data_IF_706835460317
#
_entry.id   IF_706835460317
#
_cell.length_a   1.000
_cell.length_b   1.000
_cell.length_c   1.000
_cell.angle_alpha   90.00
_cell.angle_beta   90.00
_cell.angle_gamma   90.00
#
_symmetry.space_group_name_H-M   'P 1'
#
loop_
_entity.id
_entity.type
_entity.pdbx_description
1 polymer ?
#
# COMPACT_ATOMS: atom_id res chain seq x y z
N UNK A 1 10.43 -1.11 -39.46
CA UNK A 1 10.13 -2.15 -37.75
C UNK A 1 9.59 -0.93 -36.97
N UNK A 2 7.95 -1.33 -37.19
CA UNK A 2 7.53 -0.75 -35.53
C UNK A 2 8.10 -1.16 -34.01
N UNK A 3 8.30 -0.20 -33.23
CA UNK A 3 8.96 -1.02 -31.74
C UNK A 3 7.52 -1.37 -31.13
N UNK A 4 7.34 -2.39 -31.34
CA UNK A 4 6.31 -2.87 -30.33
C UNK A 4 6.33 -2.62 -28.92
N UNK A 5 6.42 -1.49 -28.46
CA UNK A 5 6.75 -1.27 -26.72
C UNK A 5 6.50 0.40 -26.91
N UNK A 6 6.76 0.91 -27.96
CA UNK A 6 5.74 2.70 -28.32
C UNK A 6 4.74 2.03 -27.37
N UNK A 7 3.53 1.95 -28.14
CA UNK A 7 2.27 2.01 -27.54
C UNK A 7 2.10 1.31 -25.86
N UNK A 8 3.33 0.63 -25.03
CA UNK A 8 2.56 0.15 -23.62
C UNK A 8 3.17 1.07 -22.41
N UNK A 9 4.01 1.91 -22.61
CA UNK A 9 4.73 2.89 -22.03
C UNK A 9 2.93 3.99 -21.88
N UNK A 10 2.37 4.96 -22.17
CA UNK A 10 1.36 5.92 -21.87
C UNK A 10 0.21 4.92 -20.96
N UNK A 11 0.21 3.76 -21.51
CA UNK A 11 -0.96 2.72 -20.56
C UNK A 11 -0.14 2.75 -19.44
N UNK A 12 0.78 2.29 -19.18
CA UNK A 12 1.46 1.93 -17.86
C UNK A 12 1.18 3.07 -17.00
N UNK A 13 1.38 4.38 -17.51
CA UNK A 13 1.55 5.99 -16.70
C UNK A 13 0.64 5.80 -16.28
N UNK A 14 -0.95 5.97 -17.33
CA UNK A 14 -1.51 6.64 -17.09
C UNK A 14 -2.43 5.01 -15.95
N UNK A 15 -2.39 4.51 -15.66
CA UNK A 15 -2.57 2.98 -14.64
C UNK A 15 -1.90 3.52 -13.11
N UNK A 16 -0.44 4.13 -13.83
CA UNK A 16 -0.31 4.50 -12.02
C UNK A 16 -0.39 5.40 -11.71
N UNK A 17 -0.96 6.63 -12.34
CA UNK A 17 -1.68 7.90 -12.08
C UNK A 17 -2.79 7.83 -11.46
N UNK A 18 -3.73 6.38 -12.39
CA UNK A 18 -5.21 6.52 -11.57
C UNK A 18 -4.97 5.79 -10.22
N UNK A 19 -4.09 4.50 -10.01
CA UNK A 19 -3.81 4.33 -8.80
C UNK A 19 -3.35 5.34 -7.94
N UNK A 20 -2.75 5.83 -8.15
CA UNK A 20 -1.92 7.40 -7.00
C UNK A 20 -3.55 7.82 -6.57
N UNK A 21 -4.20 8.45 -7.47
CA UNK A 21 -5.35 9.37 -7.13
C UNK A 21 -6.97 8.47 -6.22
N UNK A 22 -6.62 7.25 -6.86
CA UNK A 22 -7.57 6.68 -6.00
C UNK A 22 -7.21 6.26 -4.73
N UNK A 23 -6.40 6.16 -4.76
CA UNK A 23 -5.44 5.95 -3.17
C UNK A 23 -5.65 7.42 -2.80
N UNK A 24 -5.13 8.06 -2.95
CA UNK A 24 -4.91 9.43 -1.94
C UNK A 24 -6.98 9.86 -2.10
N UNK A 25 -7.67 9.78 -2.71
CA UNK A 25 -9.17 10.53 -2.33
C UNK A 25 -10.20 9.52 -1.38
N UNK A 26 -9.36 7.97 -1.86
CA UNK A 26 -9.89 7.28 -0.53
C UNK A 26 -9.52 6.82 1.28
N UNK A 27 -8.22 7.43 1.06
CA UNK A 27 -7.42 7.92 2.01
C UNK A 27 -7.88 9.06 3.01
N UNK A 28 -8.39 10.32 1.93
CA UNK A 28 -8.84 11.56 2.67
C UNK A 28 -10.37 11.42 2.57
N UNK A 29 -10.90 10.82 1.89
CA UNK A 29 -12.48 10.54 2.26
C UNK A 29 -12.95 9.32 3.35
N UNK A 30 -12.20 8.03 3.11
CA UNK A 30 -12.77 6.80 3.76
C UNK A 30 -12.10 6.41 5.42
N UNK A 31 -10.74 7.20 5.27
CA UNK A 31 -9.57 6.81 5.76
C UNK A 31 -8.91 4.98 6.22
N UNK A 32 -8.45 4.71 7.09
CA UNK A 32 -7.67 3.36 7.18
C UNK A 32 -6.88 2.73 6.26
N UNK A 33 -5.89 3.51 6.15
CA UNK A 33 -4.64 3.35 4.76
C UNK A 33 -4.40 1.83 4.25
N UNK A 34 -4.53 0.62 4.87
CA UNK A 34 -4.64 -0.19 4.34
C UNK A 34 -5.79 -0.86 3.63
N UNK A 35 -6.92 -0.55 4.20
CA UNK A 35 -7.86 -0.60 3.10
C UNK A 35 -8.58 0.40 1.75
N UNK A 36 -7.84 1.63 1.66
CA UNK A 36 -7.87 2.21 1.03
C UNK A 36 -6.72 2.06 -0.58
N UNK A 37 -5.38 1.47 0.52
CA UNK A 37 -4.36 0.90 -0.87
C UNK A 37 -5.41 -0.74 -1.57
N UNK A 38 -5.52 -0.79 -0.47
CA UNK A 38 -6.09 -2.64 -0.84
C UNK A 38 -7.17 -2.00 -2.24
N UNK A 39 -7.96 -1.07 -1.85
CA UNK A 39 -9.26 -0.88 -2.17
C UNK A 39 -8.60 0.02 -3.87
N UNK A 40 -7.97 0.71 -3.83
CA UNK A 40 -7.54 1.63 -5.24
C UNK A 40 -6.94 0.61 -6.11
N UNK A 41 -5.97 -0.41 -5.34
CA UNK A 41 -5.64 -1.36 -6.09
C UNK A 41 -6.45 -2.74 -6.76
N UNK A 42 -7.49 -2.94 -6.18
CA UNK A 42 -8.72 -4.26 -6.78
C UNK A 42 -9.07 -3.12 -7.93
N UNK A 43 -9.49 -1.97 -7.72
CA UNK A 43 -9.94 -1.33 -8.30
C UNK A 43 -9.42 -0.99 -10.07
N UNK A 44 -7.97 -1.04 -10.49
CA UNK A 44 -6.99 -1.16 -10.97
C UNK A 44 -6.93 -1.94 -11.82
N UNK A 45 -6.55 -3.07 -10.97
CA UNK A 45 -6.54 -4.77 -11.59
C UNK A 45 -7.36 -5.36 -11.67
N UNK A 46 -8.57 -4.99 -11.17
CA UNK A 46 -10.44 -5.55 -11.46
C UNK A 46 -10.09 -6.64 -10.26
N UNK A 47 -9.78 -6.74 -9.60
CA UNK A 47 -9.63 -7.86 -8.23
C UNK A 47 -10.89 -7.63 -7.15
N UNK A 48 -12.16 -8.96 -7.88
CA UNK A 48 -13.27 -8.97 -6.97
C UNK A 48 -13.29 -9.85 -6.04
N UNK A 49 -12.52 -9.55 -4.71
CA UNK A 49 -12.49 -10.13 -3.39
C UNK A 49 -13.00 -9.34 -1.96
N UNK A 50 -13.81 -9.35 -1.85
CA UNK A 50 -14.41 -8.95 -0.60
C UNK A 50 -13.60 -9.34 0.29
N UNK A 51 -13.01 -10.54 0.83
CA UNK A 51 -12.48 -11.19 1.94
C UNK A 51 -11.03 -10.56 1.66
N UNK A 52 -10.17 -9.86 0.59
CA UNK A 52 -8.98 -9.53 0.50
C UNK A 52 -9.26 -7.76 1.18
N UNK A 53 -10.19 -7.23 0.85
CA UNK A 53 -10.46 -6.05 1.46
C UNK A 53 -10.85 -5.98 3.30
N UNK A 54 -11.95 -7.25 3.17
CA UNK A 54 -12.60 -6.65 4.60
C UNK A 54 -11.47 -7.60 5.71
N UNK A 55 -10.18 -8.07 5.27
CA UNK A 55 -9.27 -8.63 6.20
C UNK A 55 -8.04 -7.88 6.40
N UNK A 56 -8.10 -6.82 5.32
CA UNK A 56 -7.06 -5.43 5.26
C UNK A 56 -7.10 -4.59 6.71
N UNK A 57 -8.76 -4.73 7.29
CA UNK A 57 -8.93 -3.03 8.03
C UNK A 57 -8.02 -2.91 9.55
N UNK A 58 -7.96 -4.53 10.14
CA UNK A 58 -7.39 -4.03 11.48
C UNK A 58 -5.52 -3.82 10.60
N UNK A 59 -4.92 -4.19 9.96
CA UNK A 59 -3.42 -3.33 9.73
C UNK A 59 -3.53 -2.46 9.39
N UNK A 60 -4.67 -1.11 9.35
CA UNK A 60 -4.18 0.42 9.12
C UNK A 60 -3.75 0.91 10.42
N UNK A 61 -2.89 2.00 9.98
CA UNK A 61 -2.42 2.80 11.17
C UNK A 61 -1.57 2.25 12.31
N UNK A 62 -0.27 0.85 11.71
CA UNK A 62 0.85 0.35 12.14
C UNK A 62 0.16 -0.83 13.08
N UNK A 63 -1.05 -1.42 12.83
CA UNK A 63 -1.36 -2.36 13.23
C UNK A 63 -2.81 -2.34 14.31
N UNK A 64 -4.51 -1.89 14.10
CA UNK A 64 -5.03 -1.04 14.77
C UNK A 64 -4.71 -0.10 15.41
N UNK A 65 -4.31 0.74 14.65
CA UNK A 65 -4.06 2.72 14.88
C UNK A 65 -3.60 2.45 15.54
N UNK A 66 -2.10 1.53 16.28
CA UNK A 66 -1.13 1.55 17.58
C UNK A 66 -0.30 2.53 16.95
N UNK A 67 -0.25 2.55 15.56
CA UNK A 67 1.18 2.93 14.74
C UNK A 67 2.39 2.69 15.43
N UNK A 68 2.22 1.35 16.38
CA UNK A 68 3.65 0.76 16.37
C UNK A 68 4.07 -0.69 15.35
N UNK A 69 3.09 -0.68 13.79
CA UNK A 69 3.69 -1.89 13.59
C UNK A 69 3.92 -1.18 12.06
N UNK A 70 3.56 -1.73 10.96
CA UNK A 70 4.34 -1.87 9.82
C UNK A 70 3.16 -0.68 9.04
N UNK A 71 3.56 0.09 8.57
CA UNK A 71 2.51 1.24 7.61
C UNK A 71 1.34 0.53 6.80
N UNK A 72 0.17 0.57 6.63
CA UNK A 72 -0.96 0.24 6.66
C UNK A 72 -0.74 0.27 4.93
N UNK A 73 -0.02 1.11 4.39
CA UNK A 73 0.11 1.48 3.11
C UNK A 73 0.97 0.19 2.61
N UNK A 74 1.89 0.29 3.29
CA UNK A 74 2.94 -1.06 3.10
C UNK A 74 2.06 -2.44 3.21
N UNK A 75 1.42 -2.47 4.28
CA UNK A 75 0.38 -3.91 4.65
C UNK A 75 -0.13 -4.54 3.27
N UNK A 76 -0.81 -3.35 3.25
CA UNK A 76 -2.30 -3.01 2.14
C UNK A 76 -1.33 -3.99 0.69
N UNK A 77 -0.49 -2.92 0.14
CA UNK A 77 0.29 -3.48 -0.94
C UNK A 77 0.70 -4.72 -0.85
N UNK A 78 1.56 -5.32 0.46
CA UNK A 78 1.99 -6.79 0.63
C UNK A 78 1.22 -7.50 0.36
N UNK A 79 -0.29 -7.41 0.59
CA UNK A 79 -1.07 -8.79 0.58
C UNK A 79 -1.75 -8.60 -0.91
N UNK A 80 -1.71 -7.06 -1.86
CA UNK A 80 -2.21 -7.51 -3.05
C UNK A 80 -1.09 -8.01 -3.92
N UNK A 81 0.43 -7.88 -3.54
CA UNK A 81 1.87 -8.85 -3.76
C UNK A 81 1.38 -10.11 -4.14
N UNK A 82 1.01 -10.74 -2.36
CA UNK A 82 0.72 -12.24 -2.18
C UNK A 82 -0.55 -12.10 -2.85
N UNK A 83 -1.63 -11.52 -3.32
CA UNK A 83 -2.67 -12.20 -3.94
C UNK A 83 -2.47 -12.68 -5.21
N UNK A 84 -1.31 -11.96 -6.05
CA UNK A 84 -1.24 -12.33 -7.36
C UNK A 84 -0.18 -13.62 -7.42
N UNK A 85 1.10 -13.56 -6.50
CA UNK A 85 2.23 -14.55 -5.96
C UNK A 85 2.59 -14.85 -4.58
N UNK A 86 1.39 -15.05 -4.00
CA UNK A 86 1.36 -15.61 -2.88
C UNK A 86 1.53 -17.18 -2.92
N UNK A 87 2.00 -17.46 -1.54
CA UNK A 87 1.84 -18.96 -2.01
C UNK A 87 0.31 -19.98 -1.51
N UNK A 88 -0.02 -20.64 -2.19
CA UNK A 88 -1.35 -21.12 -2.10
C UNK A 88 -1.14 -21.88 -1.11
N UNK A 89 -2.98 -22.80 -0.30
CA UNK A 89 -2.94 -23.11 0.77
C UNK A 89 -2.49 -24.50 0.28
N UNK A 90 -2.35 -25.23 -0.97
CA UNK A 90 -1.96 -26.40 -1.47
C UNK A 90 -0.32 -26.74 -1.53
N UNK A 91 0.05 -25.45 -2.06
CA UNK A 91 1.56 -25.67 -2.00
C UNK A 91 2.10 -25.24 -0.25
N UNK A 92 1.08 -24.65 0.47
CA UNK A 92 1.30 -24.34 1.87
C UNK A 92 1.59 -25.71 2.65
N UNK A 93 0.49 -26.89 2.42
CA UNK A 93 0.58 -28.27 2.69
C UNK A 93 1.82 -28.86 2.23
N UNK A 94 2.17 -29.02 1.40
CA UNK A 94 2.98 -29.46 0.32
C UNK A 94 4.63 -29.19 0.97
N UNK A 95 4.05 -27.76 1.69
CA UNK A 95 5.83 -27.41 2.32
C UNK A 95 6.30 -26.85 0.91
N UNK A 96 5.74 -26.43 0.05
CA UNK A 96 6.40 -25.82 -1.11
C UNK A 96 6.70 -24.31 -0.99
N UNK A 97 8.09 -23.98 -0.91
CA UNK A 97 8.34 -22.27 -0.69
C UNK A 97 7.76 -21.86 -1.85
N UNK A 98 7.71 -20.10 -1.40
CA UNK A 98 7.33 -19.16 -2.49
C UNK A 98 8.33 -17.70 -1.91
N UNK A 99 9.28 -17.82 -3.19
CA UNK A 99 10.53 -16.77 -2.85
C UNK A 99 9.61 -15.67 -3.93
N UNK A 100 9.14 -15.77 -4.76
CA UNK A 100 8.57 -14.50 -5.57
C UNK A 100 7.71 -13.38 -5.24
N UNK A 101 6.69 -14.00 -4.31
CA UNK A 101 6.05 -12.98 -3.19
C UNK A 101 6.80 -11.97 -2.29
N UNK A 102 7.87 -12.70 -1.61
CA UNK A 102 8.87 -12.60 -0.84
C UNK A 102 9.93 -11.31 -1.28
N UNK A 103 10.36 -12.04 -2.37
CA UNK A 103 10.85 -11.17 -3.45
C UNK A 103 10.41 -9.39 -3.91
N UNK A 104 9.20 -9.97 -4.00
CA UNK A 104 8.42 -8.41 -4.93
C UNK A 104 8.10 -7.64 -3.65
N UNK A 105 7.76 -7.81 -2.54
CA UNK A 105 7.48 -7.63 -1.38
C UNK A 105 8.79 -6.72 -0.69
N UNK A 106 9.47 -7.16 -0.94
CA UNK A 106 11.13 -6.60 -0.50
C UNK A 106 11.23 -5.73 -1.15
N UNK A 107 10.91 -5.44 -2.38
CA UNK A 107 11.49 -4.31 -3.21
C UNK A 107 10.36 -3.14 -2.77
N UNK A 108 8.92 -3.58 -2.81
CA UNK A 108 8.16 -2.16 -2.04
C UNK A 108 8.54 -1.54 -0.67
N UNK A 109 8.77 -2.91 0.06
CA UNK A 109 9.88 -2.39 1.63
C UNK A 109 10.64 -1.82 1.47
N UNK A 110 11.55 -1.99 0.37
CA UNK A 110 12.99 -1.06 -0.11
C UNK A 110 12.76 0.75 -0.12
N UNK A 111 11.41 0.63 -1.18
CA UNK A 111 10.93 1.90 -1.29
C UNK A 111 10.36 2.47 -0.45
N UNK A 112 9.88 2.07 0.86
CA UNK A 112 9.32 2.75 2.12
C UNK A 112 10.30 3.32 3.26
N UNK A 113 11.37 2.27 3.04
CA UNK A 113 12.84 2.52 3.43
C UNK A 113 13.48 3.74 2.83
N UNK A 114 13.85 3.89 1.75
CA UNK A 114 14.40 4.90 0.85
C UNK A 114 13.46 6.25 0.85
N UNK A 115 12.21 6.36 1.07
CA UNK A 115 11.54 7.50 1.20
C UNK A 115 11.03 8.01 2.93
N UNK A 116 11.54 6.74 3.91
CA UNK A 116 10.90 7.49 5.01
C UNK A 116 11.79 7.02 5.88
N UNK A 117 12.56 6.06 5.37
CA UNK A 117 14.04 5.75 6.41
C UNK A 117 13.19 4.40 7.28
N UNK A 118 11.93 4.26 7.01
CA UNK A 118 11.27 2.91 8.15
C UNK A 118 9.98 2.65 7.30
N UNK A 119 9.35 1.08 7.91
CA UNK A 119 8.71 1.27 7.68
C UNK A 119 7.70 0.58 8.50
N UNK A 120 7.88 1.42 9.90
CA UNK A 120 6.72 1.28 11.09
C UNK A 120 5.85 2.77 10.83
N UNK A 121 4.38 2.46 11.14
CA UNK A 121 3.88 3.34 11.40
C UNK A 121 4.28 4.97 11.61
N UNK A 122 4.69 4.76 13.26
CA UNK A 122 5.59 6.09 14.31
C UNK A 122 6.11 6.85 13.23
N UNK A 123 7.33 6.31 12.30
CA UNK A 123 8.49 6.78 11.75
C UNK A 123 8.50 7.39 10.54
N UNK A 124 6.98 6.70 9.97
CA UNK A 124 6.37 7.09 8.84
C UNK A 124 5.95 8.38 9.01
N UNK A 125 5.13 8.56 10.20
CA UNK A 125 4.72 9.82 10.92
C UNK A 125 5.38 10.98 11.24
N UNK A 126 6.41 10.56 12.04
CA UNK A 126 7.41 11.49 12.28
C UNK A 126 8.53 11.89 11.27
N UNK A 127 8.82 11.55 10.23
CA UNK A 127 9.18 11.84 8.57
C UNK A 127 8.41 12.69 8.27
N UNK A 128 6.79 12.77 8.19
CA UNK A 128 6.06 13.20 7.56
C UNK A 128 4.94 14.68 8.21
N UNK A 129 5.17 14.32 9.82
CA UNK A 129 4.92 15.47 10.52
C UNK A 129 5.76 16.13 11.72
N UNK A 130 6.95 15.41 11.68
CA UNK A 130 7.69 15.80 12.73
C UNK A 130 8.09 15.26 14.13
N UNK A 131 6.52 14.57 14.44
CA UNK A 131 6.11 12.92 15.55
C UNK A 131 5.71 13.00 14.83
N UNK A 132 5.47 11.34 15.99
CA UNK A 132 4.36 10.41 15.82
C UNK A 132 3.20 10.75 16.88
N UNK A 133 1.50 9.94 16.53
CA UNK A 133 0.77 10.72 17.28
C UNK A 133 0.25 9.21 18.35
N UNK A 134 -0.60 9.06 19.30
CA UNK A 134 -1.32 8.10 19.89
C UNK A 134 -2.66 8.53 18.89
N UNK A 135 -2.94 7.58 18.42
CA UNK A 135 -4.23 7.86 17.53
C UNK A 135 -5.32 6.76 18.88
N UNK A 136 -5.16 6.51 19.49
CA UNK A 136 -6.20 5.61 20.87
C UNK A 136 -6.08 6.57 21.74
N UNK A 137 -5.59 7.90 21.60
CA UNK A 137 -5.82 9.18 22.86
C UNK A 137 -6.91 10.16 21.58
N UNK A 138 -7.66 10.59 22.26
CA UNK A 138 -8.60 11.40 21.48
C UNK A 138 -8.19 12.62 21.29
N UNK A 139 -7.41 13.34 22.20
CA UNK A 139 -6.63 14.57 21.87
C UNK A 139 -5.64 14.87 20.62
N UNK A 140 -4.93 13.26 20.89
CA UNK A 140 -3.76 13.22 19.89
C UNK A 140 -4.66 13.17 18.36
N UNK A 141 -5.47 12.70 18.28
CA UNK A 141 -6.36 11.99 17.04
C UNK A 141 -6.81 13.64 16.67
N UNK A 142 -7.00 14.33 17.42
CA UNK A 142 -8.06 15.20 16.79
C UNK A 142 -6.50 16.39 16.69
N UNK A 143 -5.62 16.32 17.42
CA UNK A 143 -4.22 16.82 16.42
C UNK A 143 -3.80 16.21 15.27
N UNK A 144 -3.86 15.27 15.15
CA UNK A 144 -3.18 14.26 14.34
C UNK A 144 -4.21 14.87 12.73
N UNK A 145 -5.34 14.86 12.90
CA UNK A 145 -6.02 15.41 11.93
C UNK A 145 -6.05 17.16 12.20
N UNK A 146 -5.78 18.06 12.48
CA UNK A 146 -5.40 19.37 12.63
C UNK A 146 -3.96 19.60 12.10
N UNK A 147 -3.48 18.58 11.71
CA UNK A 147 -2.02 18.40 11.24
C UNK A 147 -1.95 17.93 9.56
N UNK A 148 -2.83 17.69 9.47
CA UNK A 148 -3.27 17.45 7.77
C UNK A 148 -3.06 16.06 7.98
N UNK A 149 -3.68 15.27 8.80
CA UNK A 149 -3.41 13.63 8.68
C UNK A 149 -4.03 13.01 7.63
N UNK A 150 -5.23 13.67 7.36
CA UNK A 150 -6.32 12.52 6.22
C UNK A 150 -6.32 13.72 5.03
N UNK A 151 -5.78 15.11 5.18
CA UNK A 151 -5.91 15.68 4.61
C UNK A 151 -4.90 15.47 3.27
N UNK A 152 -3.41 15.63 3.18
CA UNK A 152 -2.86 15.40 2.17
C UNK A 152 -1.58 14.32 3.07
N UNK A 153 -1.49 14.28 4.19
CA UNK A 153 0.24 14.08 4.76
C UNK A 153 0.00 12.13 4.28
N UNK A 154 -0.95 11.48 5.36
CA UNK A 154 -1.19 10.70 4.69
C UNK A 154 -1.80 9.71 3.80
N UNK A 155 -3.42 10.75 3.00
CA UNK A 155 -3.10 10.19 1.57
C UNK A 155 -1.94 10.04 0.53
N UNK A 156 -0.83 10.91 0.90
CA UNK A 156 0.33 11.09 0.04
C UNK A 156 0.98 10.17 -0.07
N UNK A 157 0.76 9.03 1.62
CA UNK A 157 1.67 7.74 1.72
C UNK A 157 1.51 6.47 1.20
N UNK A 158 -0.35 7.01 1.14
CA UNK A 158 -1.46 5.24 0.73
C UNK A 158 -1.16 5.79 -0.70
N UNK A 159 -1.13 6.95 -1.40
CA UNK A 159 -0.94 7.10 -2.65
C UNK A 159 0.44 6.76 -3.26
N UNK A 160 1.07 6.78 -2.43
CA UNK A 160 3.13 5.96 -3.11
C UNK A 160 2.68 4.92 -2.96
N UNK A 161 2.66 4.52 -1.61
CA UNK A 161 2.31 2.64 -1.36
C UNK A 161 1.61 2.07 -2.39
N UNK A 162 0.68 2.51 -2.92
CA UNK A 162 -0.08 1.97 -4.11
C UNK A 162 0.30 2.11 -5.46
N UNK A 163 0.96 3.24 -5.93
CA UNK A 163 1.76 3.17 -7.05
C UNK A 163 2.57 2.22 -7.11
N UNK A 164 3.46 2.63 -6.18
CA UNK A 164 4.88 1.47 -6.14
C UNK A 164 4.73 -0.10 -6.10
N UNK A 165 3.74 -0.59 -5.50
CA UNK A 165 2.90 -1.64 -5.78
C UNK A 165 2.28 -2.09 -7.25
N UNK A 166 1.25 -1.17 -7.69
CA UNK A 166 1.05 -1.50 -8.87
C UNK A 166 2.03 -1.67 -10.09
N UNK A 167 3.16 -0.37 -9.92
CA UNK A 167 4.42 -0.52 -10.52
C UNK A 167 5.22 -1.77 -10.59
N UNK A 168 5.91 -2.16 -9.42
CA UNK A 168 6.03 -3.77 -9.24
C UNK A 168 5.52 -5.14 -9.42
N UNK A 169 3.91 -4.68 -9.73
CA UNK A 169 3.06 -5.82 -10.43
C UNK A 169 2.95 -5.87 -11.82
N UNK A 170 2.73 -4.21 -12.47
CA UNK A 170 3.07 -4.23 -13.57
C UNK A 170 4.49 -4.84 -14.34
N UNK A 171 5.26 -4.75 -13.69
CA UNK A 171 6.66 -4.84 -14.31
C UNK A 171 6.96 -6.24 -13.82
N UNK A 172 6.27 -7.32 -13.15
CA UNK A 172 6.07 -8.32 -13.29
C UNK A 172 5.35 -9.19 -14.52
N UNK A 173 4.49 -8.50 -14.54
CA UNK A 173 3.53 -9.38 -15.65
C UNK A 173 3.76 -9.08 -17.31
N UNK A 174 5.19 -8.31 -17.68
CA UNK A 174 5.86 -7.90 -18.34
C UNK A 174 6.57 -8.90 -18.87
N UNK A 175 6.79 -9.11 -17.88
CA UNK A 175 8.04 -10.40 -18.62
C UNK A 175 7.56 -12.28 -18.42
#
# INVERSE_FOLDING_TARGET
>A
MSNPNADKIPKKEILLEKVYQLAFDFEKEKHYCSQCTVAALQGVFQIKSKVLFSTSFALGGGLANTCEGTCGALAGGAMIISYFYGRRREEFFKGIPNKKANYLTKKLYDRFIQEYGSCLCKDVQKKIFGRSFNLWDEKEKELFEKSGGHIDKCPSVVAKGAKWTAEIILDELRK
#
